data_IF_769832951900
#
_entry.id   IF_769832951900
#
_cell.length_a   1.000
_cell.length_b   1.000
_cell.length_c   1.000
_cell.angle_alpha   90.00
_cell.angle_beta   90.00
_cell.angle_gamma   90.00
#
_symmetry.space_group_name_H-M   'P 1'
#
loop_
_entity.id
_entity.type
_entity.pdbx_description
1 polymer ?
#
# COMPACT_ATOMS: atom_id res chain seq x y z
N UNK A 1 -11.41 -2.35 10.05
CA UNK A 1 -10.30 -2.09 9.64
C UNK A 1 -9.62 -3.12 8.97
N UNK A 2 -9.08 -3.54 8.07
CA UNK A 2 -8.24 -4.68 7.75
C UNK A 2 -6.98 -5.37 8.71
N UNK A 3 -6.96 -6.14 8.77
CA UNK A 3 -5.99 -6.82 9.59
C UNK A 3 -4.52 -6.46 9.06
N UNK A 4 -3.51 -6.66 9.96
CA UNK A 4 -2.16 -5.75 9.64
C UNK A 4 -1.61 -7.07 8.56
N UNK A 5 -2.20 -8.36 8.65
CA UNK A 5 -2.12 -9.61 7.60
C UNK A 5 -2.61 -9.39 6.26
N UNK A 6 -3.68 -8.69 5.79
CA UNK A 6 -3.32 -8.37 4.38
C UNK A 6 -2.86 -7.39 3.76
N UNK A 7 -1.50 -6.92 4.19
CA UNK A 7 -0.80 -5.96 3.51
C UNK A 7 0.11 -7.28 3.15
N UNK A 8 0.49 -7.88 1.80
CA UNK A 8 0.83 -8.64 1.64
C UNK A 8 2.51 -8.37 1.86
N UNK A 9 3.50 -9.59 2.16
CA UNK A 9 4.51 -9.84 3.33
C UNK A 9 4.69 -9.22 4.79
N UNK A 10 3.55 -9.28 4.98
CA UNK A 10 3.25 -9.55 6.53
C UNK A 10 2.63 -10.72 6.95
N UNK A 11 3.18 -11.87 6.83
CA UNK A 11 3.27 -12.83 7.57
C UNK A 11 3.48 -13.00 9.00
N UNK A 12 3.00 -13.99 9.68
CA UNK A 12 2.64 -13.97 11.18
C UNK A 12 4.39 -13.56 11.77
N UNK A 13 4.92 -14.43 11.31
CA UNK A 13 6.98 -14.19 12.04
C UNK A 13 6.41 -11.65 11.76
N UNK A 14 6.02 -11.20 10.97
CA UNK A 14 6.36 -10.25 11.49
C UNK A 14 4.92 -9.29 11.89
N UNK A 15 3.83 -10.06 11.55
CA UNK A 15 2.93 -9.67 12.75
C UNK A 15 2.64 -9.85 13.48
N UNK A 16 3.46 -10.38 14.30
CA UNK A 16 3.73 -10.82 16.22
C UNK A 16 3.97 -9.56 16.41
N UNK A 17 5.51 -8.95 16.17
CA UNK A 17 6.31 -8.06 16.63
C UNK A 17 5.18 -6.87 16.60
N UNK A 18 4.92 -6.69 15.45
CA UNK A 18 3.65 -5.22 15.47
C UNK A 18 2.04 -5.46 16.12
N UNK A 19 2.11 -6.69 16.34
CA UNK A 19 0.87 -6.67 17.47
C UNK A 19 1.24 -6.41 18.54
N UNK A 20 2.35 -6.57 19.09
CA UNK A 20 2.59 -6.53 20.49
C UNK A 20 3.64 -5.18 20.53
N UNK A 21 3.47 -4.31 19.43
CA UNK A 21 3.44 -3.25 19.32
C UNK A 21 2.54 -2.18 19.62
N UNK A 22 1.67 -3.04 19.28
CA UNK A 22 -0.17 -2.24 19.51
C UNK A 22 -0.59 -2.15 17.80
N UNK A 23 0.34 -2.53 16.65
CA UNK A 23 -0.33 -2.38 15.18
C UNK A 23 -1.19 -3.11 15.35
N UNK A 24 -2.24 -3.45 15.21
CA UNK A 24 -3.16 -4.79 14.77
C UNK A 24 -3.99 -4.65 13.23
N UNK A 25 -3.54 -2.99 12.67
CA UNK A 25 -4.58 -2.92 11.55
C UNK A 25 -3.66 -2.36 10.64
N UNK A 26 -4.26 -2.17 9.51
CA UNK A 26 -3.53 -1.58 8.30
C UNK A 26 -3.56 -0.03 8.73
N UNK A 27 -4.94 0.66 9.16
CA UNK A 27 -5.00 2.19 9.69
C UNK A 27 -3.89 2.15 11.08
N UNK A 28 -3.95 1.61 11.98
CA UNK A 28 -3.12 1.76 13.15
C UNK A 28 -1.60 1.99 12.56
N UNK A 29 -1.27 0.80 11.81
CA UNK A 29 0.36 0.85 11.00
C UNK A 29 0.59 2.23 10.04
N UNK A 30 -0.30 2.45 9.37
CA UNK A 30 -0.85 3.89 8.77
C UNK A 30 -0.25 4.89 9.54
N UNK A 31 -1.54 5.12 10.56
CA UNK A 31 -0.77 6.10 11.48
C UNK A 31 0.29 6.18 12.77
N UNK A 32 0.65 4.70 12.90
CA UNK A 32 2.45 4.90 13.01
C UNK A 32 3.68 4.92 12.77
N UNK A 33 3.29 4.61 11.32
CA UNK A 33 4.54 4.87 10.39
C UNK A 33 4.42 6.09 9.43
N UNK A 34 3.09 6.94 9.53
CA UNK A 34 2.95 7.90 8.59
C UNK A 34 4.51 8.74 8.62
N UNK A 35 4.93 8.68 9.85
CA UNK A 35 6.60 9.85 9.79
C UNK A 35 7.69 9.28 9.62
N UNK A 36 8.98 9.63 9.80
CA UNK A 36 9.97 8.87 9.36
C UNK A 36 9.94 8.64 10.67
N UNK A 37 10.19 9.15 12.20
CA UNK A 37 9.99 9.39 13.25
C UNK A 37 9.02 7.86 13.66
N UNK A 38 8.02 7.84 13.13
CA UNK A 38 7.24 6.73 13.57
C UNK A 38 7.87 5.90 12.58
N UNK A 39 8.55 5.44 11.93
CA UNK A 39 8.69 4.45 10.90
C UNK A 39 9.90 3.83 11.76
N UNK A 40 10.98 4.49 12.32
CA UNK A 40 12.42 4.82 13.23
C UNK A 40 11.83 4.11 14.13
N UNK A 41 11.07 4.52 15.01
CA UNK A 41 10.55 3.91 15.98
C UNK A 41 9.86 2.73 16.31
N UNK A 42 9.29 2.33 15.24
CA UNK A 42 8.14 1.13 15.20
C UNK A 42 9.39 0.17 14.43
N UNK A 43 10.54 0.30 13.82
CA UNK A 43 11.39 -0.31 13.31
C UNK A 43 12.34 -0.70 14.59
N UNK A 44 12.46 0.24 15.64
CA UNK A 44 13.26 -0.49 16.74
C UNK A 44 12.49 -1.00 17.73
N UNK A 45 11.23 -0.41 17.90
CA UNK A 45 10.55 -1.56 18.57
C UNK A 45 10.18 -3.00 18.19
N UNK A 46 10.19 -3.51 17.04
CA UNK A 46 9.63 -4.49 16.28
C UNK A 46 10.83 -5.52 15.83
N UNK A 47 12.18 -4.38 15.61
CA UNK A 47 13.38 -5.10 14.90
C UNK A 47 12.96 -5.29 13.38
N UNK A 48 12.16 -4.98 13.03
CA UNK A 48 11.60 -4.55 11.43
C UNK A 48 12.38 -3.69 10.50
N UNK A 49 12.89 -3.96 9.74
CA UNK A 49 14.09 -2.71 8.97
C UNK A 49 13.14 -1.59 8.77
N UNK A 50 13.47 -0.30 8.73
CA UNK A 50 12.84 0.96 8.77
C UNK A 50 12.20 0.72 6.96
N UNK A 51 12.79 0.23 5.94
CA UNK A 51 12.38 0.45 4.94
C UNK A 51 11.48 -0.93 4.53
N UNK A 52 10.84 -1.98 5.48
CA UNK A 52 9.88 -3.10 5.56
C UNK A 52 8.87 -1.65 5.76
N UNK A 53 8.75 -1.41 7.18
CA UNK A 53 7.96 -0.61 7.29
C UNK A 53 7.32 0.62 6.94
N UNK A 54 8.12 1.39 6.10
CA UNK A 54 7.79 2.36 5.31
C UNK A 54 6.82 1.28 4.11
N UNK A 55 7.44 0.65 3.44
CA UNK A 55 6.45 -0.23 2.29
C UNK A 55 5.30 -0.69 2.72
N UNK A 56 5.30 -1.38 3.53
CA UNK A 56 3.85 -1.84 4.25
C UNK A 56 2.89 -0.73 5.08
N UNK A 57 3.44 0.49 5.43
CA UNK A 57 2.85 2.10 5.37
C UNK A 57 2.03 2.65 4.44
N UNK A 58 3.44 2.76 3.04
CA UNK A 58 2.66 3.11 2.01
C UNK A 58 1.35 2.33 1.14
N UNK A 59 1.54 0.76 1.94
CA UNK A 59 0.32 -0.17 1.08
C UNK A 59 -0.63 0.23 1.64
N UNK A 60 -0.50 0.22 2.84
CA UNK A 60 -2.09 1.17 4.01
C UNK A 60 -2.39 1.99 3.51
N UNK A 61 -1.22 2.92 3.22
CA UNK A 61 -1.90 4.21 2.77
C UNK A 61 -2.66 4.19 1.04
N UNK A 62 -2.47 2.92 0.48
CA UNK A 62 -3.05 2.87 -0.86
C UNK A 62 -4.73 2.22 -0.20
N UNK A 63 -4.57 1.65 0.60
CA UNK A 63 -5.77 1.20 0.75
C UNK A 63 -7.17 1.51 1.25
N UNK A 64 -6.45 2.75 1.70
CA UNK A 64 -7.78 3.72 1.79
C UNK A 64 -8.50 4.43 0.68
N UNK A 65 -8.05 4.04 -0.61
CA UNK A 65 -8.76 4.51 -1.54
C UNK A 65 -9.85 3.05 -1.92
N UNK A 66 -10.84 3.75 -2.23
CA UNK A 66 -11.88 2.26 -1.96
C UNK A 66 -12.10 1.07 -3.76
N UNK A 67 -11.55 -0.17 -3.35
CA UNK A 67 -11.70 -0.91 -4.50
C UNK A 67 -9.98 -1.10 -4.38
N UNK A 68 -9.23 -0.82 -3.72
CA UNK A 68 -7.38 -1.17 -3.84
C UNK A 68 -7.27 -1.94 -2.50
N UNK A 69 -7.66 -3.52 -2.84
CA UNK A 69 -6.95 -4.14 -1.49
C UNK A 69 -5.49 -5.02 -2.04
N UNK A 70 -4.99 -5.82 -0.97
CA UNK A 70 -3.64 -6.61 -1.01
C UNK A 70 -3.04 -6.90 -2.72
N UNK A 71 -4.21 -7.21 -3.49
CA UNK A 71 -3.49 -7.76 -4.80
C UNK A 71 -3.26 -6.46 -6.19
N UNK A 72 -3.97 -5.64 -5.48
CA UNK A 72 -4.06 -4.36 -6.65
C UNK A 72 -3.16 -3.17 -6.02
N UNK A 73 -2.89 -3.43 -4.98
CA UNK A 73 -1.55 -2.39 -3.84
C UNK A 73 -0.55 -3.13 -4.59
N UNK A 74 -0.29 -4.69 -4.79
CA UNK A 74 0.73 -5.10 -5.26
C UNK A 74 1.03 -5.14 -6.34
N UNK A 75 0.11 -5.37 -7.53
CA UNK A 75 0.15 -4.48 -8.91
C UNK A 75 0.65 -3.15 -9.06
N UNK A 76 -0.04 -2.30 -8.55
CA UNK A 76 0.05 -0.79 -8.57
C UNK A 76 1.66 -0.53 -7.89
N UNK A 77 2.26 -1.11 -6.85
CA UNK A 77 3.61 -0.90 -6.97
C UNK A 77 4.61 -1.75 -7.90
N UNK A 78 4.13 -3.03 -8.33
CA UNK A 78 4.70 -3.59 -9.60
C UNK A 78 4.60 -2.87 -10.75
N UNK A 79 3.87 -1.91 -10.92
CA UNK A 79 3.33 -1.08 -12.21
C UNK A 79 4.75 0.44 -12.02
N UNK A 80 5.04 0.43 -10.64
CA UNK A 80 5.67 1.99 -10.47
C UNK A 80 4.66 2.72 -9.63
N UNK A 81 3.87 2.37 -8.98
CA UNK A 81 2.60 3.03 -8.37
C UNK A 81 2.97 3.05 -6.72
N UNK A 82 3.82 3.55 -6.12
CA UNK A 82 4.42 3.23 -4.38
C UNK A 82 3.28 3.57 -3.47
N UNK A 83 2.53 5.07 -3.91
CA UNK A 83 2.45 5.63 -3.21
C UNK A 83 0.69 6.62 -3.81
N UNK A 84 -0.15 6.96 -2.39
CA UNK A 84 -1.53 7.65 -3.24
C UNK A 84 -0.98 8.83 -3.99
N UNK A 85 -0.26 9.96 -3.74
CA UNK A 85 0.51 11.44 -4.74
C UNK A 85 0.86 10.43 -5.81
N UNK A 86 1.57 9.67 -5.93
CA UNK A 86 1.64 8.91 -7.35
C UNK A 86 0.83 8.89 -7.88
N UNK A 87 -0.36 8.02 -7.40
CA UNK A 87 -1.71 7.55 -7.78
C UNK A 87 -1.76 8.55 -8.41
N UNK A 88 -2.59 9.62 -7.48
CA UNK A 88 -3.07 11.29 -8.05
C UNK A 88 -2.90 11.42 -9.20
N UNK A 89 -1.34 11.31 -9.88
CA UNK A 89 -0.73 12.11 -10.84
C UNK A 89 -0.69 11.04 -12.19
N UNK A 90 -1.24 9.76 -12.01
CA UNK A 90 -1.18 8.95 -12.89
C UNK A 90 -2.17 9.48 -14.40
N UNK A 91 -2.09 9.09 -15.74
CA UNK A 91 -2.76 9.28 -16.68
C UNK A 91 -3.53 7.57 -16.45
N UNK A 92 -4.89 7.27 -16.12
CA UNK A 92 -5.39 6.37 -15.54
C UNK A 92 -5.36 4.98 -17.28
N UNK A 93 -5.13 5.33 -18.73
CA UNK A 93 -5.05 4.87 -19.67
C UNK A 93 -3.78 4.16 -19.82
N UNK A 94 -2.68 4.88 -19.42
CA UNK A 94 -1.06 4.32 -19.68
C UNK A 94 -1.14 3.22 -18.28
N UNK A 95 -1.53 3.81 -17.10
CA UNK A 95 -1.43 2.75 -15.82
C UNK A 95 -2.11 1.81 -16.08
N UNK A 96 -3.06 1.84 -16.38
CA UNK A 96 -4.26 0.24 -17.08
C UNK A 96 -3.06 -0.93 -17.72
N UNK A 97 -2.82 0.30 -18.96
CA UNK A 97 -1.94 -0.83 -20.02
C UNK A 97 -0.73 -0.95 -19.22
N UNK A 98 0.14 -0.37 -18.43
CA UNK A 98 1.14 -0.92 -17.27
C UNK A 98 0.90 -1.81 -16.75
N UNK A 99 0.27 -2.08 -15.60
CA UNK A 99 -0.58 -3.01 -14.73
C UNK A 99 -1.17 -4.39 -15.95
N UNK A 100 -1.43 -4.05 -17.36
CA UNK A 100 -1.92 -5.23 -17.81
C UNK A 100 -0.48 -5.89 -18.38
N UNK A 101 0.60 -5.09 -18.70
CA UNK A 101 1.70 -5.50 -18.99
C UNK A 101 2.57 -6.41 -17.90
N UNK A 102 2.39 -5.49 -16.67
CA UNK A 102 2.98 -5.84 -15.53
C UNK A 102 2.36 -7.71 -14.96
N UNK A 103 0.86 -7.64 -14.97
CA UNK A 103 0.56 -8.42 -15.16
C UNK A 103 0.29 -9.86 -15.66
N UNK A 104 0.66 -9.02 -16.94
CA UNK A 104 0.94 -10.64 -18.19
C UNK A 104 2.47 -11.36 -17.59
N UNK A 105 3.61 -10.58 -16.75
CA UNK A 105 4.79 -11.26 -16.58
C UNK A 105 4.90 -11.54 -15.45
N UNK A 106 4.28 -11.25 -14.16
CA UNK A 106 4.18 -11.86 -12.81
C UNK A 106 2.89 -12.19 -12.42
N UNK A 107 1.61 -12.37 -12.85
CA UNK A 107 0.58 -13.00 -12.92
C UNK A 107 0.03 -12.82 -11.14
N UNK A 108 0.10 -11.24 -10.65
CA UNK A 108 -0.08 -10.87 -9.53
C UNK A 108 -1.67 -10.37 -8.95
N UNK A 109 -2.50 -10.75 -10.10
CA UNK A 109 -4.07 -10.49 -9.66
C UNK A 109 -4.64 -11.21 -10.72
N UNK A 110 -5.26 -12.27 -10.27
CA UNK A 110 -6.63 -12.98 -11.25
C UNK A 110 -6.91 -12.28 -11.80
N UNK A 111 -7.15 -11.37 -11.86
CA UNK A 111 -8.78 -10.46 -12.72
C UNK A 111 -7.56 -8.75 -13.20
N UNK A 112 -7.24 -8.68 -14.13
CA UNK A 112 -7.05 -6.88 -14.25
C UNK A 112 -8.04 -6.56 -13.44
N UNK A 113 -7.98 -5.24 -13.08
CA UNK A 113 -9.03 -4.02 -12.61
C UNK A 113 -9.26 -3.20 -14.28
N UNK A 114 -10.27 -3.33 -14.62
CA UNK A 114 -11.62 -2.71 -15.29
C UNK A 114 -10.64 -1.32 -15.61
N UNK A 115 -10.57 -0.60 -16.77
CA UNK A 115 -10.27 0.66 -16.66
C UNK A 115 -10.81 1.84 -15.83
N UNK A 116 -11.74 1.97 -16.00
CA UNK A 116 -12.92 2.16 -15.48
C UNK A 116 -12.77 2.47 -13.73
N UNK A 117 -12.14 0.99 -12.88
CA UNK A 117 -11.82 1.44 -11.82
C UNK A 117 -10.55 2.30 -11.57
N UNK A 118 -9.52 1.53 -11.98
CA UNK A 118 -8.45 2.72 -12.60
C UNK A 118 -8.53 4.22 -12.47
N UNK A 119 -9.51 4.42 -13.61
CA UNK A 119 -9.53 5.87 -13.40
C UNK A 119 -10.43 6.59 -11.99
N UNK A 120 -11.07 5.79 -11.46
CA UNK A 120 -12.32 5.67 -10.05
C UNK A 120 -10.88 6.14 -9.07
N UNK A 121 -9.83 5.11 -8.88
CA UNK A 121 -8.63 5.08 -7.99
C UNK A 121 -7.76 6.22 -8.58
N UNK A 122 -7.85 6.77 -9.57
CA UNK A 122 -6.69 8.06 -9.73
C UNK A 122 -7.58 8.98 -9.20
N UNK A 123 -8.82 9.26 -9.37
CA UNK A 123 -9.84 10.91 -9.06
C UNK A 123 -9.92 10.21 -7.74
N UNK A 124 -10.37 8.88 -7.11
CA UNK A 124 -9.98 9.16 -5.47
C UNK A 124 -8.63 9.84 -4.87
N UNK A 125 -7.58 8.86 -5.36
CA UNK A 125 -6.23 9.46 -4.88
C UNK A 125 -6.22 10.75 -4.75
N UNK A 126 -6.62 11.89 -5.65
CA UNK A 126 -6.64 12.93 -6.12
C UNK A 126 -7.57 14.25 -4.64
N UNK A 127 -8.56 13.24 -3.93
CA UNK A 127 -9.31 13.69 -3.17
C UNK A 127 -8.67 13.68 -1.44
N UNK A 128 -7.81 12.66 -1.74
CA UNK A 128 -6.90 12.18 -0.08
C UNK A 128 -6.54 12.98 -0.02
N UNK A 129 -6.40 13.20 1.20
CA UNK A 129 -5.76 14.14 2.52
C UNK A 129 -3.83 13.27 2.38
N UNK A 130 -3.04 14.33 1.93
CA UNK A 130 -1.84 13.16 2.24
C UNK A 130 -1.40 12.74 3.58
N UNK A 131 -1.20 11.54 4.10
CA UNK A 131 -1.13 11.02 5.43
C UNK A 131 0.59 11.39 5.69
N UNK A 132 1.13 10.39 4.07
CA UNK A 132 2.48 10.26 4.57
C UNK A 132 3.58 11.17 4.29
N UNK A 133 4.26 11.10 5.43
CA UNK A 133 6.09 12.33 5.75
C UNK A 133 6.99 11.45 5.45
N UNK A 134 7.70 11.82 4.31
CA UNK A 134 8.92 11.68 3.88
C UNK A 134 10.09 12.39 4.63
#
# INVERSE_FOLDING_TARGET
>A
MATITTIEGIGETYAEPLRAAGVRTTDALLKAGATRKGRRDLARQTGISEKLVLKWTNRADLFRVRGIGEEYADLLEASGVDTVPELAQRKPDNLHEKMADVNAKKQLVRRLPPLTAVTGWVAAAKKLDRVMQY
#
